data_IF_206749742783
#
_entry.id   IF_206749742783
#
_cell.length_a   1.000
_cell.length_b   1.000
_cell.length_c   1.000
_cell.angle_alpha   90.00
_cell.angle_beta   90.00
_cell.angle_gamma   90.00
#
_symmetry.space_group_name_H-M   'P 1'
#
loop_
_entity.id
_entity.type
_entity.pdbx_description
1 polymer ?
#
# COMPACT_ATOMS: atom_id res chain seq x y z
N UNK A 1 -7.83 9.21 6.77
CA UNK A 1 -6.51 8.40 6.59
C UNK A 1 -6.98 7.16 7.01
N UNK A 2 -6.59 6.61 5.53
CA UNK A 2 -6.90 5.42 5.56
C UNK A 2 -4.82 4.95 5.73
N UNK A 3 -4.65 4.25 6.56
CA UNK A 3 -3.82 3.51 7.06
C UNK A 3 -3.41 2.58 6.09
N UNK A 4 -2.70 2.80 5.15
CA UNK A 4 -2.54 1.71 4.14
C UNK A 4 -0.51 1.88 4.34
N UNK A 5 -0.11 0.61 4.04
CA UNK A 5 0.84 -0.06 4.09
C UNK A 5 1.24 -0.86 3.54
N UNK A 6 2.71 -0.70 2.54
CA UNK A 6 3.54 -1.34 1.20
C UNK A 6 3.44 -2.89 2.20
N UNK A 7 3.38 -4.21 1.66
CA UNK A 7 3.81 -5.14 2.14
C UNK A 7 3.50 -6.02 0.47
N UNK A 8 5.62 -6.70 1.01
CA UNK A 8 5.87 -7.67 -0.20
C UNK A 8 5.19 -8.98 -0.06
N UNK A 9 4.51 -9.15 -0.87
CA UNK A 9 4.14 -10.63 -0.74
C UNK A 9 4.80 -11.59 -1.99
N UNK A 10 5.10 -12.29 -0.79
CA UNK A 10 6.55 -13.74 -1.85
C UNK A 10 6.28 -14.57 -2.56
N UNK A 11 6.61 -15.39 -3.19
CA UNK A 11 6.73 -16.09 -4.12
C UNK A 11 5.69 -17.43 -3.17
N UNK A 12 6.12 -17.79 -2.13
CA UNK A 12 5.41 -19.21 -1.19
C UNK A 12 4.13 -18.51 -0.42
N UNK A 13 3.75 -17.41 -0.17
CA UNK A 13 2.86 -16.34 0.28
C UNK A 13 1.41 -16.16 -0.87
N UNK A 14 2.06 -16.46 -1.96
CA UNK A 14 1.50 -15.67 -3.07
C UNK A 14 0.65 -16.94 -3.50
N UNK A 15 1.09 -18.48 -3.41
CA UNK A 15 0.74 -19.21 -3.37
C UNK A 15 -0.30 -20.39 -3.11
N UNK A 16 -0.05 -19.84 -1.34
CA UNK A 16 -1.10 -19.81 -0.37
C UNK A 16 -2.16 -19.30 -0.66
N UNK A 17 -1.69 -17.91 -0.57
CA UNK A 17 -3.17 -16.68 -1.28
C UNK A 17 -3.77 -16.70 -1.72
N UNK A 18 -3.37 -17.21 -3.05
CA UNK A 18 -3.69 -17.17 -4.78
C UNK A 18 -3.55 -16.10 -4.97
N UNK A 19 -2.74 -15.10 -4.90
CA UNK A 19 -2.32 -14.02 -5.03
C UNK A 19 -1.11 -14.04 -6.37
N UNK A 20 -0.62 -13.16 -7.29
CA UNK A 20 0.75 -13.10 -7.74
C UNK A 20 1.44 -12.16 -6.79
N UNK A 21 2.84 -12.78 -6.50
CA UNK A 21 4.09 -12.04 -5.78
C UNK A 21 4.37 -11.00 -6.57
N UNK A 22 4.26 -9.73 -5.55
CA UNK A 22 5.17 -8.61 -5.83
C UNK A 22 4.34 -7.58 -4.16
N UNK A 23 4.44 -6.38 -4.72
CA UNK A 23 4.05 -5.61 -3.40
C UNK A 23 2.54 -4.78 -3.88
N UNK A 24 1.73 -5.10 -2.35
CA UNK A 24 0.83 -4.84 -2.43
C UNK A 24 -0.01 -3.84 -1.14
N UNK A 25 -0.41 -2.82 -1.81
CA UNK A 25 -0.69 -2.07 -0.65
C UNK A 25 -1.82 -2.17 0.71
N UNK A 26 -1.57 -2.74 1.62
CA UNK A 26 -2.60 -3.51 2.46
C UNK A 26 -3.22 -2.36 3.68
N UNK A 27 -4.59 -2.73 4.38
CA UNK A 27 -5.18 -1.85 5.19
C UNK A 27 -4.44 -2.54 6.42
N UNK A 28 -4.26 -2.09 7.36
CA UNK A 28 -4.40 -2.65 9.31
C UNK A 28 -5.17 -3.96 9.16
N UNK A 29 -5.91 -3.87 8.37
CA UNK A 29 -6.93 -5.24 8.55
C UNK A 29 -6.22 -6.26 8.00
N UNK A 30 -5.13 -6.27 6.78
CA UNK A 30 -4.82 -7.11 6.11
C UNK A 30 -5.28 -7.22 4.82
N UNK A 31 -6.50 -6.23 4.60
CA UNK A 31 -6.76 -6.17 2.98
C UNK A 31 -6.51 -5.69 2.25
N UNK A 32 -5.92 -6.08 1.02
CA UNK A 32 -5.48 -5.89 -0.44
C UNK A 32 -6.33 -4.77 -0.59
N UNK A 33 -5.43 -3.84 -0.86
CA UNK A 33 -6.26 -2.71 -1.73
C UNK A 33 -5.83 -2.33 -3.44
N UNK A 34 -4.41 -2.71 -3.73
CA UNK A 34 -3.77 -2.48 -4.62
C UNK A 34 -2.57 -3.33 -4.73
N UNK A 35 -2.32 -3.40 -6.05
CA UNK A 35 -1.21 -4.34 -6.24
C UNK A 35 -1.85 -5.76 -7.24
N UNK A 36 -0.54 -6.29 -7.66
CA UNK A 36 1.05 -6.28 -7.30
C UNK A 36 1.57 -5.27 -8.11
N UNK A 37 2.20 -4.59 -7.62
CA UNK A 37 3.39 -3.71 -7.66
C UNK A 37 4.91 -3.92 -7.68
N UNK A 38 5.88 -3.83 -8.83
CA UNK A 38 7.30 -4.65 -9.31
C UNK A 38 7.68 -4.03 -7.98
N UNK A 39 7.78 -2.42 -7.41
CA UNK A 39 9.06 -2.40 -6.30
C UNK A 39 7.89 -1.48 -5.55
N UNK A 40 8.60 -1.42 -3.79
CA UNK A 40 8.02 -0.69 -2.82
C UNK A 40 7.66 1.01 -3.35
N UNK A 41 8.65 1.56 -3.95
CA UNK A 41 8.12 2.91 -4.30
C UNK A 41 6.69 2.77 -5.39
N UNK A 42 6.45 2.10 -6.21
CA UNK A 42 5.37 2.60 -6.97
C UNK A 42 3.90 1.87 -6.06
N UNK A 43 4.24 1.23 -4.97
CA UNK A 43 3.19 0.59 -4.06
C UNK A 43 2.79 1.75 -3.02
N UNK A 44 3.98 2.59 -2.74
CA UNK A 44 4.11 3.54 -1.78
C UNK A 44 3.02 5.04 -2.48
N UNK A 45 3.72 5.67 -4.01
CA UNK A 45 2.90 6.74 -4.57
C UNK A 45 1.58 5.87 -4.98
N UNK A 46 0.71 4.72 -4.92
CA UNK A 46 -0.06 4.26 -4.98
C UNK A 46 -0.85 4.57 -4.09
N UNK A 47 -0.51 4.40 -2.53
CA UNK A 47 -0.60 4.23 -1.31
C UNK A 47 -1.02 6.41 -1.22
N UNK A 48 0.11 7.46 -2.03
CA UNK A 48 -0.47 8.54 -1.59
C UNK A 48 -1.18 8.77 -2.21
N UNK A 49 -1.61 8.47 -3.64
CA UNK A 49 -2.97 8.65 -4.53
C UNK A 49 -4.29 8.42 -3.55
N UNK A 50 -4.47 7.07 -2.65
CA UNK A 50 -5.32 7.13 -2.10
C UNK A 50 -5.70 7.42 -1.23
N UNK A 51 -4.51 7.67 -0.18
CA UNK A 51 -4.98 8.50 0.71
C UNK A 51 -3.75 9.73 1.11
N UNK A 52 -4.59 10.53 0.60
CA UNK A 52 -2.99 11.67 0.25
C UNK A 52 -2.61 12.31 1.38
N UNK A 53 -1.61 12.21 1.91
CA UNK A 53 -1.36 12.59 3.27
C UNK A 53 -2.28 13.96 4.07
N UNK A 54 -2.29 14.42 5.12
CA UNK A 54 -3.27 15.85 5.31
C UNK A 54 -2.55 16.32 5.10
N UNK A 55 -3.27 17.44 4.33
CA UNK A 55 -2.44 18.83 3.90
C UNK A 55 -1.89 19.36 5.41
N UNK A 56 -0.48 20.37 5.03
CA UNK A 56 0.21 20.86 6.05
C UNK A 56 -0.37 21.83 6.91
N UNK A 57 -0.60 22.06 8.20
CA UNK A 57 -1.74 22.51 8.97
C UNK A 57 -0.94 24.30 8.67
N UNK A 58 -2.30 24.77 8.31
CA UNK A 58 -1.73 26.60 7.69
C UNK A 58 -1.44 27.14 8.81
N UNK A 59 -0.08 27.49 8.95
CA UNK A 59 -0.05 28.49 10.02
C UNK A 59 -0.76 29.63 10.16
N UNK A 60 -1.47 29.95 10.91
CA UNK A 60 -2.58 30.89 11.12
C UNK A 60 -0.96 32.10 11.61
N UNK A 61 -0.64 33.01 10.74
CA UNK A 61 -0.05 34.42 10.93
C UNK A 61 -1.10 35.07 11.57
#
# INVERSE_FOLDING_TARGET
MQNLSPRHVKTEESVRLGVISGWYSTKVSGTFVTGPHDTEADCLRKIAEIDPPPPPPKKKR
#
